data_IF_261959249362
#
_entry.id   IF_261959249362
#
_cell.length_a   1.000
_cell.length_b   1.000
_cell.length_c   1.000
_cell.angle_alpha   90.00
_cell.angle_beta   90.00
_cell.angle_gamma   90.00
#
_symmetry.space_group_name_H-M   'P 1'
#
loop_
_entity.id
_entity.type
_entity.pdbx_description
1 polymer ?
#
# COMPACT_ATOMS: atom_id res chain seq x y z
N UNK A 1 70.18 -27.89 26.67
CA UNK A 1 69.13 -28.62 26.16
C UNK A 1 67.77 -28.15 26.48
N UNK A 2 66.94 -27.62 26.51
CA UNK A 2 66.33 -27.14 27.16
C UNK A 2 64.84 -28.07 26.06
N UNK A 3 64.23 -28.99 26.81
CA UNK A 3 63.29 -29.32 25.91
C UNK A 3 61.90 -29.43 27.12
N UNK A 4 61.44 -28.59 27.16
CA UNK A 4 59.90 -27.99 27.86
C UNK A 4 59.35 -26.92 27.06
N UNK A 5 58.40 -26.94 25.91
CA UNK A 5 57.57 -25.98 26.07
C UNK A 5 56.36 -26.40 24.59
N UNK A 6 56.10 -27.48 24.45
CA UNK A 6 55.33 -28.09 23.21
C UNK A 6 54.04 -28.73 23.83
N UNK A 7 53.65 -28.63 24.75
CA UNK A 7 52.39 -28.89 25.56
C UNK A 7 51.26 -27.97 26.33
N UNK A 8 51.97 -26.73 26.31
CA UNK A 8 50.99 -25.35 26.30
C UNK A 8 50.44 -24.74 25.69
N UNK A 9 50.90 -25.00 24.26
CA UNK A 9 50.19 -24.17 23.50
C UNK A 9 49.06 -24.86 22.71
N UNK A 10 48.44 -25.87 22.85
CA UNK A 10 47.52 -26.79 22.25
C UNK A 10 46.05 -26.44 23.00
N UNK A 11 46.49 -26.04 24.83
CA UNK A 11 45.71 -25.79 25.84
C UNK A 11 44.83 -24.84 25.22
N UNK A 12 45.30 -23.26 24.46
CA UNK A 12 45.04 -22.31 24.47
C UNK A 12 44.27 -21.67 22.79
N UNK A 13 44.11 -23.26 22.58
CA UNK A 13 43.64 -22.65 21.05
C UNK A 13 42.31 -23.22 21.33
N UNK A 14 41.92 -23.92 22.19
CA UNK A 14 40.58 -24.96 22.31
C UNK A 14 39.40 -23.67 23.04
N UNK A 15 39.53 -22.77 23.07
CA UNK A 15 39.15 -21.51 23.87
C UNK A 15 38.45 -20.31 22.96
N UNK A 16 38.73 -20.20 21.60
CA UNK A 16 39.10 -19.28 20.69
C UNK A 16 37.74 -19.65 19.81
N UNK A 17 37.38 -20.76 20.01
CA UNK A 17 35.46 -20.50 18.81
C UNK A 17 34.79 -20.46 19.69
N UNK A 18 34.53 -19.47 20.18
CA UNK A 18 33.10 -18.49 20.81
C UNK A 18 32.58 -18.20 18.97
N UNK A 19 31.72 -19.02 18.89
CA UNK A 19 30.86 -18.96 17.98
C UNK A 19 30.19 -17.93 17.48
N UNK A 20 30.51 -17.60 16.37
CA UNK A 20 30.05 -15.80 15.60
C UNK A 20 28.78 -17.11 15.86
N UNK A 21 27.91 -16.92 16.64
CA UNK A 21 26.36 -17.46 16.44
C UNK A 21 25.74 -16.06 15.15
N UNK A 22 25.70 -16.62 14.11
CA UNK A 22 25.25 -15.89 13.32
C UNK A 22 23.66 -15.55 13.69
N UNK A 23 23.60 -13.81 14.16
CA UNK A 23 22.25 -13.48 14.82
C UNK A 23 21.03 -14.38 13.95
N UNK A 24 20.16 -15.09 15.02
CA UNK A 24 18.98 -15.61 13.86
C UNK A 24 18.52 -14.74 13.45
N UNK A 25 18.46 -14.48 11.83
CA UNK A 25 17.37 -13.39 11.49
C UNK A 25 16.38 -13.97 11.81
N UNK A 26 15.21 -13.15 12.62
CA UNK A 26 14.10 -13.91 13.30
C UNK A 26 13.01 -13.09 12.22
N UNK A 27 12.32 -14.51 11.58
CA UNK A 27 10.69 -13.88 10.80
C UNK A 27 9.82 -12.43 10.96
N UNK A 28 9.86 -11.62 10.82
CA UNK A 28 8.97 -10.76 11.03
C UNK A 28 7.96 -10.05 9.73
N UNK A 29 7.35 -10.42 9.79
CA UNK A 29 6.02 -9.61 9.09
C UNK A 29 4.99 -8.34 9.68
N UNK A 30 4.65 -7.36 8.89
CA UNK A 30 3.85 -6.41 9.11
C UNK A 30 2.83 -6.78 8.08
N UNK A 31 1.40 -6.74 8.77
CA UNK A 31 -0.22 -7.50 8.08
C UNK A 31 -0.77 -5.98 8.55
N UNK A 32 -1.75 -5.57 7.25
CA UNK A 32 -2.52 -4.09 7.87
C UNK A 32 -3.91 -4.76 6.36
N UNK A 33 -5.21 -3.83 7.28
CA UNK A 33 -5.79 -4.23 6.44
C UNK A 33 -6.59 -2.62 6.32
N UNK A 34 -6.87 -2.32 5.07
CA UNK A 34 -8.12 -0.87 4.93
C UNK A 34 -9.21 -0.79 4.17
N UNK A 35 -10.10 -0.25 3.92
CA UNK A 35 -11.39 -0.11 2.96
C UNK A 35 -10.75 0.86 1.84
N UNK A 36 -11.34 0.03 0.56
CA UNK A 36 -11.26 0.92 -0.74
C UNK A 36 -12.32 1.11 -1.13
N UNK A 37 -12.72 2.48 -1.16
CA UNK A 37 -14.14 2.45 -1.95
C UNK A 37 -13.86 3.05 -3.76
N UNK A 38 -14.66 2.89 -4.39
CA UNK A 38 -14.53 3.26 -6.15
C UNK A 38 -16.05 3.68 -6.16
N UNK A 39 -16.45 4.22 -7.44
CA UNK A 39 -17.67 4.05 -8.26
C UNK A 39 -17.57 3.21 -8.96
N UNK A 40 -18.42 2.25 -9.36
CA UNK A 40 -18.61 1.52 -10.35
C UNK A 40 -19.38 1.91 -11.55
N UNK A 41 -19.52 1.28 -12.71
CA UNK A 41 -20.33 1.90 -13.86
C UNK A 41 -21.54 2.50 -13.72
N UNK A 42 -22.39 2.51 -13.13
CA UNK A 42 -23.48 2.81 -12.48
C UNK A 42 -23.86 4.02 -11.61
N UNK A 43 -22.35 4.26 -11.05
CA UNK A 43 -21.61 5.71 -10.17
C UNK A 43 -22.28 5.44 -9.27
N UNK A 44 -22.70 3.65 -8.73
CA UNK A 44 -22.80 3.12 -7.28
C UNK A 44 -21.58 3.44 -6.43
N UNK A 45 -21.51 4.15 -4.98
CA UNK A 45 -20.39 3.61 -4.19
C UNK A 45 -19.98 2.01 -3.73
N UNK A 46 -18.80 1.90 -4.81
CA UNK A 46 -18.57 0.15 -3.55
C UNK A 46 -17.30 -0.03 -3.10
N UNK A 47 -16.96 -1.31 -2.19
CA UNK A 47 -16.48 -1.19 -1.20
C UNK A 47 -15.63 -2.23 -1.24
N UNK A 48 -14.48 -2.11 -1.14
CA UNK A 48 -13.43 -3.90 -0.38
C UNK A 48 -12.64 -3.91 0.26
N UNK A 49 -12.31 -4.59 1.29
CA UNK A 49 -11.06 -4.68 1.43
C UNK A 49 -9.87 -5.22 1.22
N UNK A 50 -8.80 -4.13 1.09
CA UNK A 50 -7.49 -4.39 0.74
C UNK A 50 -6.44 -4.95 1.50
N UNK A 51 -5.90 -5.73 1.73
CA UNK A 51 -4.79 -6.46 2.44
C UNK A 51 -3.59 -6.63 1.89
N UNK A 52 -2.36 -6.03 2.80
CA UNK A 52 -1.18 -5.91 2.08
C UNK A 52 -0.12 -6.77 3.57
N UNK A 53 0.76 -7.77 3.29
CA UNK A 53 1.47 -7.89 4.37
C UNK A 53 3.19 -8.11 3.64
N UNK A 54 4.11 -7.26 4.54
CA UNK A 54 5.51 -6.72 4.01
C UNK A 54 6.40 -7.50 5.11
N UNK A 55 7.23 -7.78 4.46
CA UNK A 55 8.65 -8.44 5.31
C UNK A 55 9.60 -8.10 4.58
N UNK A 56 11.05 -7.82 5.42
CA UNK A 56 12.31 -8.23 4.73
C UNK A 56 12.67 -9.87 4.13
N UNK A 57 12.34 -10.58 5.21
CA UNK A 57 12.12 -12.12 5.03
C UNK A 57 11.68 -12.49 3.89
N UNK A 58 11.48 -13.62 3.11
CA UNK A 58 11.00 -14.07 2.06
C UNK A 58 9.96 -14.48 2.56
N UNK A 59 8.25 -14.46 2.56
CA UNK A 59 7.28 -15.55 2.95
C UNK A 59 7.22 -16.24 1.34
N UNK A 60 6.59 -17.00 1.82
CA UNK A 60 6.34 -18.09 0.92
C UNK A 60 4.94 -18.20 -0.03
N UNK A 61 3.81 -17.70 1.30
CA UNK A 61 2.47 -17.62 1.01
C UNK A 61 2.25 -17.06 1.67
N UNK A 62 0.85 -16.19 1.80
CA UNK A 62 0.33 -15.36 3.10
C UNK A 62 -1.60 -15.35 2.83
N UNK A 63 -2.17 -15.84 3.68
CA UNK A 63 -3.46 -16.01 3.39
C UNK A 63 -4.36 -15.31 4.59
N UNK A 64 -5.38 -14.79 4.66
CA UNK A 64 -5.89 -13.87 5.58
C UNK A 64 -7.42 -14.14 5.68
N UNK A 65 -7.74 -14.37 7.15
CA UNK A 65 -8.99 -14.93 7.23
C UNK A 65 -10.25 -13.87 8.01
N UNK A 66 -11.31 -13.15 7.37
CA UNK A 66 -12.09 -12.11 7.53
C UNK A 66 -12.96 -12.65 8.91
N UNK A 67 -13.53 -11.69 9.47
CA UNK A 67 -14.69 -11.86 10.37
C UNK A 67 -15.40 -12.68 9.89
N UNK A 68 -15.30 -14.12 10.66
CA UNK A 68 -16.52 -15.15 9.84
C UNK A 68 -16.46 -15.82 8.35
N UNK A 69 -15.30 -15.16 8.22
CA UNK A 69 -15.00 -15.86 7.02
C UNK A 69 -14.08 -16.35 6.13
N UNK A 70 -13.81 -17.20 4.66
CA UNK A 70 -13.43 -18.62 4.15
C UNK A 70 -11.81 -17.24 4.26
N UNK A 71 -10.58 -18.19 4.28
CA UNK A 71 -9.40 -17.69 4.24
C UNK A 71 -9.15 -17.65 2.66
N UNK A 72 -8.75 -16.15 2.24
CA UNK A 72 -8.43 -15.43 1.01
C UNK A 72 -6.76 -15.66 1.11
N UNK A 73 -6.22 -16.39 -0.06
CA UNK A 73 -4.90 -16.25 -0.48
C UNK A 73 -4.52 -14.77 -1.10
N UNK A 74 -3.43 -14.61 -1.03
CA UNK A 74 -3.04 -13.19 -1.05
C UNK A 74 -1.96 -13.09 -2.25
N UNK A 75 -2.16 -12.04 -3.09
CA UNK A 75 -1.03 -12.33 -4.33
C UNK A 75 0.57 -11.85 -3.87
N UNK A 76 1.05 -12.97 -4.44
CA UNK A 76 2.94 -12.40 -4.38
C UNK A 76 3.12 -11.59 -5.41
N UNK A 77 3.70 -10.38 -4.99
CA UNK A 77 3.89 -8.96 -5.97
C UNK A 77 4.98 -9.12 -6.60
N UNK A 78 5.08 -9.17 -7.92
CA UNK A 78 6.28 -9.46 -8.83
C UNK A 78 7.06 -10.99 -8.61
N UNK A 79 6.03 -12.10 -7.90
CA UNK A 79 6.94 -12.93 -7.42
C UNK A 79 8.33 -12.94 -6.30
N UNK A 80 8.21 -11.50 -5.81
CA UNK A 80 9.26 -11.47 -4.85
C UNK A 80 9.74 -12.00 -3.50
N UNK A 81 8.60 -12.16 -2.86
CA UNK A 81 8.00 -12.80 -2.12
C UNK A 81 8.65 -11.74 -0.20
N UNK A 82 8.44 -10.66 -0.65
CA UNK A 82 8.53 -9.38 0.43
C UNK A 82 6.62 -9.22 0.55
N UNK A 83 6.47 -8.83 -0.31
CA UNK A 83 5.14 -8.10 -0.67
C UNK A 83 4.01 -9.37 -0.78
N UNK A 84 2.71 -9.68 -0.31
CA UNK A 84 1.59 -10.11 -0.85
C UNK A 84 0.20 -9.17 -0.59
N UNK A 85 -0.48 -8.86 -1.56
CA UNK A 85 -1.67 -8.26 -1.14
C UNK A 85 -2.90 -8.78 -2.08
N UNK A 86 -3.94 -7.75 -2.19
CA UNK A 86 -5.09 -8.44 -2.83
C UNK A 86 -5.19 -7.24 -3.67
N UNK A 87 -5.53 -7.45 -5.57
CA UNK A 87 -5.95 -6.20 -6.33
C UNK A 87 -7.38 -7.04 -6.52
N UNK A 88 -8.24 -6.54 -5.91
CA UNK A 88 -9.62 -6.57 -6.20
C UNK A 88 -10.20 -5.98 -7.44
N UNK A 89 -10.63 -7.22 -8.42
CA UNK A 89 -11.28 -6.91 -9.51
C UNK A 89 -12.23 -6.11 -9.09
N UNK A 90 -13.12 -5.26 -9.88
CA UNK A 90 -14.03 -4.72 -10.34
C UNK A 90 -15.47 -5.57 -9.07
N UNK A 91 -15.56 -6.83 -10.15
CA UNK A 91 -16.84 -8.11 -9.04
C UNK A 91 -16.21 -8.49 -7.50
N UNK A 92 -15.30 -7.85 -7.01
CA UNK A 92 -14.89 -8.41 -5.66
C UNK A 92 -15.51 -7.13 -4.78
N UNK A 93 -16.20 -6.07 -5.31
CA UNK A 93 -16.48 -4.79 -4.59
C UNK A 93 -17.92 -5.10 -4.13
N UNK A 94 -18.18 -4.59 -3.23
CA UNK A 94 -19.70 -4.54 -2.83
C UNK A 94 -20.12 -3.19 -2.18
N UNK A 95 -21.48 -3.17 -2.11
CA UNK A 95 -22.75 -1.81 -2.33
C UNK A 95 -22.56 -1.63 -0.39
N UNK A 96 -21.74 -3.00 0.10
CA UNK A 96 -21.45 -2.94 1.86
C UNK A 96 -20.41 -2.90 2.25
N UNK A 97 -19.90 -1.63 2.73
CA UNK A 97 -18.24 -1.78 3.67
C UNK A 97 -17.69 -3.16 3.94
N UNK A 98 -16.60 -3.74 4.01
CA UNK A 98 -16.26 -4.84 4.53
C UNK A 98 -16.84 -4.72 6.11
N UNK A 99 -16.73 -6.16 6.55
CA UNK A 99 -16.76 -6.27 7.91
C UNK A 99 -15.69 -5.98 9.40
N UNK A 100 -16.13 -5.18 9.93
CA UNK A 100 -15.13 -4.77 11.11
C UNK A 100 -15.09 -5.71 11.97
N UNK A 101 -13.43 -5.48 12.44
CA UNK A 101 -12.97 -6.73 13.62
C UNK A 101 -11.61 -7.20 13.37
N UNK A 102 -11.66 -8.12 13.44
CA UNK A 102 -9.90 -9.20 13.49
C UNK A 102 -10.04 -9.74 12.56
N UNK A 103 -9.14 -9.37 11.49
CA UNK A 103 -8.89 -10.12 10.02
C UNK A 103 -7.09 -11.22 10.62
N UNK A 104 -7.33 -12.17 10.80
CA UNK A 104 -5.89 -12.93 11.36
C UNK A 104 -5.44 -13.54 9.62
N UNK A 105 -4.32 -13.25 9.52
CA UNK A 105 -2.93 -13.77 8.32
C UNK A 105 -2.77 -14.86 9.17
N UNK A 106 -1.94 -15.86 8.54
CA UNK A 106 -1.33 -16.83 8.03
C UNK A 106 0.02 -16.30 7.44
N UNK A 107 0.99 -16.29 7.49
CA UNK A 107 1.93 -16.14 6.95
C UNK A 107 2.96 -17.26 7.03
N UNK A 108 3.38 -17.94 5.68
CA UNK A 108 4.54 -19.16 5.94
C UNK A 108 5.68 -18.37 4.90
N UNK A 109 6.79 -18.52 6.01
CA UNK A 109 8.25 -18.30 5.34
C UNK A 109 8.53 -19.19 4.77
N UNK A 110 9.93 -19.26 3.71
CA UNK A 110 10.40 -19.70 2.61
C UNK A 110 10.90 -20.99 3.45
N UNK A 111 11.57 -20.83 4.71
CA UNK A 111 12.27 -21.46 5.52
C UNK A 111 11.21 -22.85 6.26
N UNK A 112 10.34 -22.42 6.01
CA UNK A 112 8.90 -23.11 6.74
C UNK A 112 8.36 -23.03 7.78
N UNK A 113 8.64 -21.75 8.10
CA UNK A 113 8.37 -21.25 9.32
C UNK A 113 6.80 -20.88 9.42
N UNK A 114 5.47 -20.97 10.54
CA UNK A 114 4.36 -19.85 9.99
C UNK A 114 3.93 -19.22 11.10
N UNK A 115 4.08 -17.92 10.69
CA UNK A 115 3.47 -17.26 12.14
C UNK A 115 1.97 -16.46 12.05
N UNK A 116 1.40 -16.10 12.66
CA UNK A 116 0.09 -15.43 12.87
C UNK A 116 0.09 -13.59 12.90
N UNK A 117 -0.55 -13.12 12.40
CA UNK A 117 -0.20 -12.02 12.35
C UNK A 117 -2.08 -11.40 12.83
N UNK A 118 -2.32 -10.05 12.76
CA UNK A 118 -3.94 -9.83 13.32
C UNK A 118 -4.08 -8.30 13.04
N UNK A 119 -4.68 -8.25 12.68
CA UNK A 119 -5.27 -6.56 12.30
C UNK A 119 -6.61 -6.21 12.27
N UNK A 120 -6.83 -5.43 13.21
CA UNK A 120 -8.24 -4.88 13.40
C UNK A 120 -8.74 -4.11 12.26
N UNK A 121 -9.68 -4.17 11.40
CA UNK A 121 -10.59 -2.87 10.65
C UNK A 121 -11.86 -2.19 11.01
N UNK A 122 -11.48 -1.25 11.30
CA UNK A 122 -12.91 -0.20 11.88
C UNK A 122 -13.56 -0.16 10.75
N UNK A 123 -15.25 0.90 11.06
CA UNK A 123 -15.97 1.13 10.13
C UNK A 123 -16.20 2.09 9.39
N UNK A 124 -15.17 2.88 9.93
CA UNK A 124 -14.81 4.02 8.67
C UNK A 124 -14.84 4.36 7.79
N UNK A 125 -15.55 4.60 6.56
CA UNK A 125 -14.81 4.87 4.90
C UNK A 125 -14.73 6.05 4.57
N UNK A 126 -14.40 6.07 3.39
CA UNK A 126 -14.37 7.28 2.63
C UNK A 126 -14.98 7.23 1.51
N UNK A 127 -15.93 8.82 0.78
CA UNK A 127 -16.54 8.66 -0.15
C UNK A 127 -15.98 8.87 -1.41
N UNK A 128 -15.79 8.07 -2.81
CA UNK A 128 -15.16 8.66 -3.88
C UNK A 128 -15.48 9.91 -4.25
N UNK A 129 -13.97 11.11 -4.50
CA UNK A 129 -14.60 12.05 -4.84
C UNK A 129 -15.35 12.74 -6.54
N UNK A 130 -16.01 13.84 -6.35
CA UNK A 130 -16.39 14.35 -7.09
C UNK A 130 -15.33 14.85 -7.83
N UNK A 131 -14.40 14.61 -9.09
CA UNK A 131 -13.38 15.39 -9.86
C UNK A 131 -14.51 16.50 -10.84
N UNK A 132 -14.41 17.35 -10.08
CA UNK A 132 -15.73 18.48 -11.09
C UNK A 132 -14.95 19.54 -12.49
N UNK A 133 -13.25 19.32 -12.37
CA UNK A 133 -12.59 19.59 -13.54
C UNK A 133 -11.30 19.04 -13.94
N UNK A 134 -10.92 19.16 -15.16
CA UNK A 134 -9.82 18.67 -15.71
C UNK A 134 -9.43 19.28 -17.28
N UNK A 135 -9.01 20.27 -17.31
CA UNK A 135 -8.95 20.88 -18.27
C UNK A 135 -7.49 21.53 -19.01
N UNK A 136 -6.36 20.91 -20.44
CA UNK A 136 -5.53 22.31 -20.13
C UNK A 136 -5.85 23.27 -20.56
N UNK A 137 -4.24 24.35 -19.92
CA UNK A 137 -4.58 25.41 -19.94
C UNK A 137 -4.93 25.90 -21.64
N UNK A 138 -4.73 27.42 -21.53
CA UNK A 138 -5.25 27.87 -23.38
C UNK A 138 -3.22 27.53 -23.85
N UNK A 139 -2.47 27.39 -23.62
CA UNK A 139 -0.93 27.44 -23.82
C UNK A 139 -0.52 25.90 -24.18
N UNK A 140 -1.75 25.06 -23.80
CA UNK A 140 -1.30 23.73 -23.89
C UNK A 140 -0.10 22.88 -23.24
N UNK A 141 0.36 24.25 -22.55
CA UNK A 141 1.46 23.44 -21.39
C UNK A 141 1.20 22.90 -19.85
N UNK A 142 -0.20 22.85 -19.64
CA UNK A 142 -0.31 22.22 -18.26
C UNK A 142 -1.91 21.66 -17.83
N UNK A 143 -1.86 21.23 -17.03
CA UNK A 143 -3.42 20.63 -16.95
C UNK A 143 -3.81 20.72 -15.44
N UNK A 144 -4.87 21.74 -15.43
CA UNK A 144 -5.27 21.79 -14.10
C UNK A 144 -6.38 21.09 -13.88
N UNK A 145 -6.29 20.00 -12.55
CA UNK A 145 -7.05 18.85 -12.26
C UNK A 145 -7.90 19.80 -11.17
N UNK A 146 -9.53 19.76 -10.86
CA UNK A 146 -10.12 20.29 -9.81
C UNK A 146 -10.59 19.03 -8.70
N UNK A 147 -11.20 19.07 -7.82
CA UNK A 147 -12.21 18.25 -7.29
C UNK A 147 -12.53 18.79 -6.09
N UNK A 148 -14.16 18.33 -5.14
CA UNK A 148 -14.49 18.44 -3.87
C UNK A 148 -13.76 18.15 -2.82
N UNK A 149 -13.61 18.55 -1.61
CA UNK A 149 -13.16 17.84 -0.88
C UNK A 149 -14.08 16.63 -0.17
N UNK A 150 -13.03 15.69 -0.11
CA UNK A 150 -13.63 14.19 0.35
C UNK A 150 -14.04 14.22 1.63
N UNK A 151 -15.19 14.56 2.35
CA UNK A 151 -15.82 14.55 3.86
C UNK A 151 -14.73 13.26 4.67
N UNK A 152 -14.43 13.91 5.63
CA UNK A 152 -13.47 13.02 6.66
C UNK A 152 -11.95 12.54 6.37
N UNK A 153 -11.38 12.83 5.20
CA UNK A 153 -10.43 12.48 4.65
C UNK A 153 -8.90 13.74 5.01
N UNK A 154 -8.23 12.77 5.66
CA UNK A 154 -7.08 13.80 6.33
C UNK A 154 -6.29 14.18 5.41
N UNK A 155 -5.88 13.78 3.97
CA UNK A 155 -5.08 14.10 2.94
C UNK A 155 -5.53 13.43 1.21
N UNK A 156 -4.98 13.56 1.01
CA UNK A 156 -4.74 13.01 -1.07
C UNK A 156 -3.53 12.29 -0.92
N UNK A 157 -3.45 11.91 -1.88
CA UNK A 157 -2.08 11.77 -3.07
C UNK A 157 -2.63 11.19 -4.70
N UNK A 158 -2.30 11.45 -5.82
CA UNK A 158 -2.68 10.87 -6.66
C UNK A 158 -1.29 10.75 -7.83
N UNK A 159 -1.70 10.10 -9.01
CA UNK A 159 -1.21 9.83 -10.31
C UNK A 159 -1.70 9.96 -11.83
N UNK A 160 -0.88 9.82 -12.35
CA UNK A 160 -1.31 10.10 -13.59
C UNK A 160 -0.61 8.79 -14.38
N UNK A 161 -1.53 7.83 -14.92
CA UNK A 161 -1.63 6.62 -15.91
C UNK A 161 -1.44 6.78 -16.86
N UNK A 162 -0.93 6.22 -18.09
CA UNK A 162 -0.86 5.69 -19.24
C UNK A 162 -1.02 4.31 -19.64
N UNK A 163 -2.29 4.31 -19.98
CA UNK A 163 -2.68 2.81 -20.17
C UNK A 163 -2.69 2.16 -18.18
N UNK A 164 -2.19 1.10 -18.07
CA UNK A 164 -1.74 1.15 -16.58
C UNK A 164 -0.34 1.62 -16.12
N UNK A 165 0.55 2.32 -16.80
CA UNK A 165 1.57 2.54 -16.61
C UNK A 165 1.90 3.66 -16.07
N UNK A 166 2.04 3.74 -14.61
CA UNK A 166 2.25 5.07 -13.95
C UNK A 166 3.15 6.08 -14.26
N UNK A 167 2.83 7.04 -14.79
CA UNK A 167 3.67 7.99 -15.51
C UNK A 167 4.29 9.54 -14.97
N UNK A 168 3.12 9.68 -13.43
CA UNK A 168 3.96 10.77 -12.60
C UNK A 168 2.43 10.18 -11.19
N UNK A 169 3.42 10.49 -10.17
CA UNK A 169 2.65 10.41 -8.81
C UNK A 169 3.07 11.89 -8.12
N UNK A 170 2.06 12.20 -7.56
CA UNK A 170 2.07 12.85 -6.36
C UNK A 170 1.99 12.74 -4.72
N UNK A 171 2.69 12.14 -4.47
CA UNK A 171 2.99 11.76 -2.92
C UNK A 171 2.05 12.39 -2.11
N UNK A 172 1.77 11.71 -0.73
CA UNK A 172 0.29 12.08 -0.19
C UNK A 172 0.99 13.24 0.83
N UNK A 173 -0.32 14.11 0.86
CA UNK A 173 -0.06 15.64 1.50
C UNK A 173 -1.34 15.73 1.91
N UNK A 174 -1.50 16.13 3.36
CA UNK A 174 -2.06 16.42 4.38
C UNK A 174 -3.00 17.48 4.11
N UNK A 175 -4.50 17.39 4.37
CA UNK A 175 -5.39 18.67 4.76
C UNK A 175 -4.89 19.91 5.90
N UNK A 176 -3.89 20.42 5.32
CA UNK A 176 -4.04 21.70 6.50
C UNK A 176 -4.38 22.45 6.16
N UNK A 177 -5.22 23.02 7.44
CA UNK A 177 -6.37 23.86 8.32
C UNK A 177 -5.97 25.62 7.51
N UNK A 178 -7.16 26.31 7.03
CA UNK A 178 -8.65 25.29 6.71
C UNK A 178 -8.91 24.77 6.04
N UNK A 179 -10.07 23.34 6.09
CA UNK A 179 -9.94 22.59 5.11
C UNK A 179 -10.86 23.97 4.47
N UNK A 180 -11.01 23.06 2.87
CA UNK A 180 -11.19 23.72 1.79
C UNK A 180 -12.12 22.94 1.24
N UNK A 181 -13.47 23.88 0.86
CA UNK A 181 -14.33 23.07 -0.12
C UNK A 181 -14.25 22.28 -1.24
N UNK A 182 -13.09 22.90 -1.93
CA UNK A 182 -12.24 22.31 -3.51
C UNK A 182 -10.92 22.47 -2.85
N UNK A 183 -9.98 21.40 -3.57
CA UNK A 183 -8.93 21.29 -4.23
C UNK A 183 -8.61 21.68 -5.73
N UNK A 184 -7.52 22.70 -5.84
CA UNK A 184 -6.79 22.31 -7.54
C UNK A 184 -5.27 22.01 -7.62
N UNK A 185 -4.71 20.84 -8.14
CA UNK A 185 -3.49 20.79 -8.58
C UNK A 185 -3.42 20.83 -9.74
N UNK A 186 -2.18 21.75 -10.07
CA UNK A 186 -1.89 21.90 -11.60
C UNK A 186 -0.26 21.60 -11.76
N UNK A 187 -0.39 20.50 -13.37
CA UNK A 187 0.47 19.99 -13.13
C UNK A 187 1.26 20.58 -14.76
N UNK A 188 2.43 20.39 -14.82
CA UNK A 188 2.98 20.61 -16.22
C UNK A 188 2.81 19.75 -17.15
N UNK A 189 2.53 19.79 -18.19
CA UNK A 189 2.48 18.75 -19.66
C UNK A 189 4.27 17.92 -19.69
N UNK A 190 5.08 18.56 -19.51
CA UNK A 190 6.65 18.17 -19.48
C UNK A 190 6.87 17.50 -18.45
N UNK A 191 5.98 17.06 -17.05
CA UNK A 191 5.89 16.08 -16.42
C UNK A 191 5.40 14.70 -16.83
N UNK A 192 4.95 14.60 -17.92
CA UNK A 192 3.77 13.46 -18.82
C UNK A 192 5.15 12.89 -20.15
N UNK A 193 5.70 14.08 -20.45
CA UNK A 193 5.89 14.00 -21.82
C UNK A 193 6.92 13.04 -22.51
N UNK A 194 7.95 12.03 -21.44
CA UNK A 194 8.17 10.99 -21.43
C UNK A 194 7.74 9.80 -22.38
N UNK A 195 6.01 9.75 -22.25
CA UNK A 195 5.21 9.56 -22.45
C UNK A 195 4.35 9.13 -23.74
N UNK A 196 4.47 11.08 -24.65
CA UNK A 196 3.85 11.16 -25.28
C UNK A 196 2.59 11.15 -26.11
N UNK A 197 1.64 11.50 -26.90
CA UNK A 197 0.28 11.91 -27.00
C UNK A 197 -0.33 10.67 -26.94
N UNK A 198 -1.59 10.93 -26.56
CA UNK A 198 -2.68 9.97 -26.11
C UNK A 198 -3.36 10.42 -24.53
N UNK A 199 -4.73 9.30 -24.06
CA UNK A 199 -5.33 9.43 -23.36
C UNK A 199 -4.40 9.19 -22.18
N UNK A 200 -4.88 9.95 -21.05
CA UNK A 200 -3.88 9.74 -19.76
C UNK A 200 -5.20 9.71 -18.54
N UNK A 201 -5.02 8.76 -17.86
CA UNK A 201 -5.83 8.70 -16.42
C UNK A 201 -5.55 9.21 -15.04
N UNK A 202 -6.25 10.45 -14.69
CA UNK A 202 -5.88 10.94 -13.01
C UNK A 202 -6.21 10.09 -12.59
N UNK A 203 -5.59 9.37 -11.57
CA UNK A 203 -6.43 8.95 -10.44
C UNK A 203 -5.98 9.52 -8.94
N UNK A 204 -7.24 10.30 -8.12
CA UNK A 204 -7.13 10.66 -7.41
C UNK A 204 -7.11 10.07 -6.00
N UNK A 205 -6.61 9.77 -4.76
CA UNK A 205 -6.51 8.66 -3.79
C UNK A 205 -7.50 10.07 -2.53
N UNK A 206 -8.29 9.55 -1.77
CA UNK A 206 -8.54 10.25 -0.82
C UNK A 206 -8.22 8.89 0.53
N UNK A 207 -7.35 9.80 1.37
CA UNK A 207 -6.62 9.14 2.74
C UNK A 207 -7.08 9.17 3.92
N UNK A 208 -7.68 8.29 4.64
CA UNK A 208 -8.14 8.57 5.91
C UNK A 208 -7.36 7.47 7.02
N UNK A 209 -6.54 7.59 8.14
CA UNK A 209 -5.72 6.97 8.60
C UNK A 209 -6.72 6.54 9.93
N UNK A 210 -5.86 5.41 10.66
CA UNK A 210 -6.68 5.25 11.81
C UNK A 210 -5.69 5.93 13.07
N UNK A 211 -5.07 7.17 12.68
CA UNK A 211 -4.37 7.90 14.07
C UNK A 211 -4.04 9.40 13.56
N UNK A 212 -3.78 9.98 13.96
CA UNK A 212 -3.26 11.11 13.34
C UNK A 212 -1.65 11.46 13.70
N UNK A 213 -0.75 9.88 13.80
CA UNK A 213 0.37 10.00 13.00
C UNK A 213 0.71 9.58 12.24
N UNK A 214 -0.70 9.32 11.36
CA UNK A 214 -0.77 8.99 9.68
C UNK A 214 0.49 7.59 9.22
N UNK A 215 0.22 6.49 10.20
CA UNK A 215 1.28 5.34 9.93
C UNK A 215 0.30 4.39 8.97
N UNK A 216 -1.01 3.87 9.63
CA UNK A 216 -1.68 3.21 9.47
C UNK A 216 -3.20 3.74 8.66
N UNK A 217 -3.19 3.05 7.60
CA UNK A 217 -4.62 3.73 7.01
C UNK A 217 -5.78 2.84 7.14
N UNK A 218 -6.53 3.46 7.41
CA UNK A 218 -8.40 3.13 7.71
C UNK A 218 -9.24 2.88 6.77
N UNK A 219 -9.08 3.94 5.44
CA UNK A 219 -9.72 3.89 4.39
C UNK A 219 -8.92 4.72 3.71
N UNK A 220 -8.99 4.28 2.28
CA UNK A 220 -9.14 4.98 1.16
C UNK A 220 -10.03 5.07 0.01
N UNK A 221 -10.56 6.20 -0.64
CA UNK A 221 -11.47 6.40 -1.93
C UNK A 221 -10.86 6.55 -3.23
N UNK A 222 -10.94 6.33 -3.80
CA UNK A 222 -10.64 6.53 -5.74
C UNK A 222 -11.23 6.98 -6.80
N UNK A 223 -11.12 7.88 -7.30
CA UNK A 223 -12.01 8.61 -8.50
C UNK A 223 -10.88 8.79 -9.32
N UNK A 224 -11.42 8.73 -10.76
CA UNK A 224 -10.77 8.57 -11.71
C UNK A 224 -11.46 9.80 -13.36
N UNK A 225 -10.49 10.39 -13.75
CA UNK A 225 -10.67 10.89 -14.81
C UNK A 225 -9.56 10.93 -15.95
N UNK A 226 -10.20 11.17 -16.99
CA UNK A 226 -9.20 10.86 -18.72
C UNK A 226 -9.05 12.34 -19.48
N UNK A 227 -8.32 12.29 -19.43
CA UNK A 227 -7.92 13.72 -20.20
C UNK A 227 -7.33 12.88 -21.81
N UNK A 228 -7.23 13.85 -22.79
CA UNK A 228 -6.00 13.65 -24.15
C UNK A 228 -4.94 14.64 -24.35
N UNK A 229 -3.84 14.05 -24.29
CA UNK A 229 -3.27 14.99 -24.98
C UNK A 229 -2.43 14.97 -26.15
#
# INVERSE_FOLDING_TARGET
MKKVHLLTLIALIMLGLSGCEKAKVTNEASADVFVKAIKNASGTTVYAAIHTVFSYNAMKSVSVSSPGGTPLLLTNFENGGNSFFNEPAIADYSATAPASGAYTYLVKFNDGEEITYNNSLATATLLPANITSMVKNATGDSISVSWNAIAGAHGYQFKFLKGTTQVYFQAAFLENSPVKPSWTAKLPISKLNSSGSGTYTFELTGLLFETTEFDYIQAISTATKDIAL
#
